data_IF_986866597194
#
_entry.id   IF_986866597194
#
_cell.length_a   1.000
_cell.length_b   1.000
_cell.length_c   1.000
_cell.angle_alpha   90.00
_cell.angle_beta   90.00
_cell.angle_gamma   90.00
#
_symmetry.space_group_name_H-M   'P 1'
#
loop_
_entity.id
_entity.type
_entity.pdbx_description
1 polymer ?
#
# COMPACT_ATOMS: atom_id res chain seq x y z
N UNK A 1 -30.23 21.25 -59.18
CA UNK A 1 -31.12 21.34 -57.18
C UNK A 1 -31.41 19.52 -57.63
N UNK A 2 -31.28 18.85 -56.07
CA UNK A 2 -30.51 19.22 -54.86
C UNK A 2 -29.83 17.99 -54.54
N UNK A 3 -29.08 17.98 -54.24
CA UNK A 3 -28.26 17.45 -53.02
C UNK A 3 -28.32 16.71 -52.29
N UNK A 4 -28.22 15.79 -51.70
CA UNK A 4 -28.82 14.41 -50.37
C UNK A 4 -27.75 13.07 -50.61
N UNK A 5 -26.61 13.37 -50.05
CA UNK A 5 -25.56 12.42 -49.40
C UNK A 5 -26.65 11.67 -48.27
N UNK A 6 -26.35 10.54 -47.72
CA UNK A 6 -25.89 9.72 -46.47
C UNK A 6 -25.17 8.22 -46.75
N UNK A 7 -24.14 8.69 -46.69
CA UNK A 7 -22.89 7.80 -46.15
C UNK A 7 -23.49 7.09 -44.85
N UNK A 8 -23.92 5.82 -44.52
CA UNK A 8 -24.09 4.94 -43.43
C UNK A 8 -22.19 4.27 -43.34
N UNK A 9 -22.00 4.89 -42.38
CA UNK A 9 -20.70 4.18 -41.17
C UNK A 9 -21.05 2.71 -41.24
N UNK A 10 -20.69 1.79 -41.06
CA UNK A 10 -20.67 0.40 -40.66
C UNK A 10 -19.75 0.74 -39.20
N UNK A 11 -20.11 1.08 -38.17
CA UNK A 11 -19.54 1.43 -36.66
C UNK A 11 -19.46 -0.11 -36.44
N UNK A 12 -18.18 -1.04 -35.87
CA UNK A 12 -18.02 -2.39 -35.68
C UNK A 12 -18.17 -2.28 -34.30
N UNK A 13 -19.39 -2.41 -33.90
CA UNK A 13 -19.41 -2.59 -32.27
C UNK A 13 -19.40 -3.82 -31.47
N UNK A 14 -18.48 -4.05 -30.95
CA UNK A 14 -17.62 -5.08 -30.56
C UNK A 14 -16.43 -4.90 -29.42
N UNK A 15 -16.82 -4.08 -28.66
CA UNK A 15 -15.55 -3.54 -27.61
C UNK A 15 -16.34 -5.16 -26.71
N UNK A 16 -15.44 -5.88 -26.71
CA UNK A 16 -15.67 -6.89 -25.70
C UNK A 16 -15.42 -6.09 -24.58
N UNK A 17 -16.80 -7.20 -23.50
CA UNK A 17 -16.82 -6.71 -22.04
C UNK A 17 -15.76 -6.72 -21.64
N UNK A 18 -15.77 -5.73 -20.35
CA UNK A 18 -14.55 -5.68 -19.36
C UNK A 18 -14.93 -6.79 -18.39
N UNK A 19 -14.17 -7.97 -18.44
CA UNK A 19 -13.46 -8.30 -17.32
C UNK A 19 -13.47 -7.89 -16.40
N UNK A 20 -13.84 -7.80 -15.17
CA UNK A 20 -13.64 -7.18 -13.99
C UNK A 20 -12.79 -8.30 -13.14
N UNK A 21 -11.74 -8.09 -13.82
CA UNK A 21 -10.30 -8.89 -12.86
C UNK A 21 -10.69 -8.58 -11.18
N UNK A 22 -11.06 -8.72 -10.34
CA UNK A 22 -11.39 -8.25 -8.82
C UNK A 22 -9.76 -8.38 -8.90
N UNK A 23 -9.44 -7.19 -8.47
CA UNK A 23 -8.10 -6.69 -8.30
C UNK A 23 -7.74 -7.13 -6.86
N UNK A 24 -7.04 -7.96 -6.52
CA UNK A 24 -6.84 -8.11 -5.25
C UNK A 24 -5.71 -6.84 -4.44
N UNK A 25 -6.47 -6.23 -4.25
CA UNK A 25 -5.66 -4.62 -4.42
C UNK A 25 -4.41 -4.74 -3.13
N UNK A 26 -3.75 -4.32 -4.06
CA UNK A 26 -2.17 -4.62 -3.49
C UNK A 26 -1.89 -2.71 -3.50
N UNK A 27 -0.73 -2.76 -3.00
CA UNK A 27 -0.59 -0.93 -2.43
C UNK A 27 0.27 -0.82 -3.42
N UNK A 28 0.12 0.13 -4.46
CA UNK A 28 0.88 1.00 -5.00
C UNK A 28 2.01 1.21 -5.13
N UNK A 29 2.85 1.49 -5.68
CA UNK A 29 4.30 1.73 -5.27
C UNK A 29 4.65 2.60 -4.80
N UNK A 30 3.79 4.48 -4.80
CA UNK A 30 3.80 5.10 -3.99
C UNK A 30 3.04 5.27 -2.62
N UNK A 31 2.36 4.25 -2.20
CA UNK A 31 1.79 3.78 -1.38
C UNK A 31 2.72 3.61 -0.26
N UNK A 32 3.28 2.40 -0.55
CA UNK A 32 4.77 1.73 -0.22
C UNK A 32 5.84 2.32 0.37
N UNK A 33 6.41 3.89 -0.59
CA UNK A 33 7.25 4.54 -0.81
C UNK A 33 7.32 5.36 0.11
N UNK A 34 5.68 5.71 0.44
CA UNK A 34 4.90 6.39 1.72
C UNK A 34 4.99 5.70 2.61
N UNK A 35 4.50 4.70 3.31
CA UNK A 35 4.64 3.71 4.28
C UNK A 35 5.94 3.85 4.90
N UNK A 36 6.83 3.38 4.13
CA UNK A 36 8.25 3.14 4.15
C UNK A 36 9.43 4.51 4.34
N UNK A 37 8.90 5.48 3.95
CA UNK A 37 9.36 6.95 4.50
C UNK A 37 8.86 7.56 6.14
N UNK A 38 7.63 7.13 5.94
CA UNK A 38 7.32 7.65 7.64
C UNK A 38 7.66 6.79 8.77
N UNK A 39 7.79 5.38 7.99
CA UNK A 39 7.92 4.53 9.04
C UNK A 39 9.69 4.24 9.82
N UNK A 40 10.34 4.83 8.42
CA UNK A 40 11.95 4.85 8.67
C UNK A 40 12.27 6.37 9.68
N UNK A 41 11.50 7.16 8.87
CA UNK A 41 11.41 8.31 9.93
C UNK A 41 11.33 8.11 11.70
N UNK A 42 9.61 7.92 11.33
CA UNK A 42 9.47 7.25 13.16
C UNK A 42 10.62 6.53 13.60
N UNK A 43 11.06 5.41 13.31
CA UNK A 43 11.83 4.79 13.40
C UNK A 43 13.43 5.64 14.25
N UNK A 44 13.49 6.13 13.22
CA UNK A 44 14.86 7.15 13.48
C UNK A 44 14.80 8.40 14.35
N UNK A 45 13.54 8.71 14.84
CA UNK A 45 12.96 9.55 15.74
C UNK A 45 13.13 9.04 16.94
N UNK A 46 13.17 7.50 17.27
CA UNK A 46 12.96 6.89 18.63
C UNK A 46 14.32 6.69 18.87
N UNK A 47 14.14 7.14 20.39
CA UNK A 47 15.63 7.18 21.33
C UNK A 47 15.93 5.90 21.86
N UNK A 48 14.87 4.73 21.83
CA UNK A 48 14.97 3.35 21.95
C UNK A 48 16.22 2.60 20.91
N UNK A 49 16.15 3.48 20.01
CA UNK A 49 17.16 2.59 18.98
C UNK A 49 18.44 3.15 18.65
N UNK A 50 19.29 2.46 18.96
CA UNK A 50 20.85 3.47 18.66
C UNK A 50 21.55 4.09 17.92
N UNK A 51 21.94 4.97 18.11
CA UNK A 51 22.32 6.08 17.00
C UNK A 51 23.22 4.82 15.50
N UNK A 52 24.04 4.07 16.04
CA UNK A 52 24.46 2.69 15.78
C UNK A 52 23.74 1.90 14.45
N UNK A 53 22.57 2.20 15.07
CA UNK A 53 21.63 1.14 14.97
C UNK A 53 20.61 1.46 14.17
N UNK A 54 20.28 2.68 13.90
CA UNK A 54 19.44 4.00 12.86
C UNK A 54 19.48 3.39 11.85
N UNK A 55 20.49 2.80 10.78
CA UNK A 55 20.52 2.59 9.72
C UNK A 55 19.76 1.04 9.77
N UNK A 56 19.45 0.34 10.71
CA UNK A 56 18.84 -0.84 10.30
C UNK A 56 17.35 -0.27 10.29
N UNK A 57 16.56 0.98 10.12
CA UNK A 57 15.30 1.07 10.51
C UNK A 57 14.68 0.88 8.95
N UNK A 58 15.49 1.02 7.95
CA UNK A 58 15.60 0.61 6.37
C UNK A 58 14.64 -1.05 6.50
N UNK A 59 15.22 -1.97 6.77
CA UNK A 59 15.03 -2.83 6.97
C UNK A 59 14.02 -3.54 8.11
N UNK A 60 13.47 -2.98 9.00
CA UNK A 60 12.29 -2.82 10.17
C UNK A 60 11.57 -2.47 9.49
N UNK A 61 11.34 -1.50 8.70
CA UNK A 61 10.11 -1.00 8.17
C UNK A 61 9.95 -1.04 6.70
N UNK A 62 10.74 -2.44 5.99
CA UNK A 62 10.56 -3.09 4.82
C UNK A 62 9.61 -4.36 4.98
N UNK A 63 10.46 -5.02 6.01
CA UNK A 63 9.27 -5.98 6.89
C UNK A 63 8.17 -5.56 7.64
N UNK A 64 7.69 -4.71 8.39
CA UNK A 64 6.65 -4.21 8.61
C UNK A 64 5.68 -3.77 7.42
N UNK A 65 5.80 -3.26 6.27
CA UNK A 65 5.27 -2.72 5.24
C UNK A 65 4.96 -4.49 4.76
N UNK A 66 5.89 -5.17 4.62
CA UNK A 66 5.19 -6.29 4.26
C UNK A 66 3.99 -7.19 4.89
N UNK A 67 4.27 -6.68 6.43
CA UNK A 67 3.16 -7.43 6.95
C UNK A 67 1.79 -6.86 6.59
N UNK A 68 2.08 -5.11 6.90
CA UNK A 68 1.39 -4.22 6.76
C UNK A 68 -0.19 -4.79 5.54
N UNK A 69 1.15 -4.60 4.71
CA UNK A 69 0.28 -4.57 3.44
C UNK A 69 -0.87 -6.41 2.64
N UNK A 70 -0.36 -7.28 3.69
CA UNK A 70 -0.61 -8.38 3.35
C UNK A 70 -1.62 -9.08 4.46
N UNK A 71 -1.79 -8.24 5.42
CA UNK A 71 -3.08 -7.63 6.80
C UNK A 71 -4.20 -7.04 5.94
N UNK A 72 -3.96 -5.99 5.66
CA UNK A 72 -4.83 -4.99 5.01
C UNK A 72 -4.42 -4.69 3.39
N UNK A 73 -4.62 -5.14 2.24
CA UNK A 73 -4.07 -4.98 1.20
C UNK A 73 -4.94 -3.47 0.76
N UNK A 74 -5.96 -2.66 1.38
CA UNK A 74 -6.32 -0.92 0.74
C UNK A 74 -5.36 -0.37 1.52
N UNK A 75 -4.62 0.15 1.27
CA UNK A 75 -3.88 1.12 1.69
C UNK A 75 -4.34 2.13 2.52
N UNK A 76 -5.18 2.65 2.30
CA UNK A 76 -6.00 4.10 2.62
C UNK A 76 -6.73 3.19 3.93
N UNK A 77 -7.19 2.19 4.37
CA UNK A 77 -7.84 1.71 5.16
C UNK A 77 -6.84 1.46 6.24
N UNK A 78 -5.96 1.27 6.02
CA UNK A 78 -5.14 1.12 7.15
C UNK A 78 -4.43 2.07 7.42
N UNK A 79 -3.85 3.25 6.73
CA UNK A 79 -3.35 4.21 7.36
C UNK A 79 -4.32 5.12 7.99
N UNK A 80 -5.46 5.26 7.24
CA UNK A 80 -6.91 6.20 8.35
C UNK A 80 -6.92 5.49 9.67
N UNK A 81 -6.70 3.97 9.74
CA UNK A 81 -6.49 3.82 10.91
C UNK A 81 -5.81 3.55 12.24
N UNK A 82 -4.55 4.11 11.73
CA UNK A 82 -2.75 4.36 11.86
C UNK A 82 -3.43 5.90 12.33
N UNK A 83 -4.15 7.08 11.60
CA UNK A 83 -3.86 8.10 11.72
C UNK A 83 -4.86 8.37 12.63
N UNK A 84 -5.79 8.00 13.05
CA UNK A 84 -7.38 8.35 13.77
C UNK A 84 -6.57 7.57 15.01
N UNK A 85 -5.46 6.73 15.19
CA UNK A 85 -5.21 6.06 16.26
C UNK A 85 -6.45 4.83 16.30
N UNK A 86 -6.62 4.17 15.53
CA UNK A 86 -8.02 3.13 15.93
C UNK A 86 -7.32 2.29 16.46
N UNK A 87 -7.93 1.08 17.26
CA UNK A 87 -7.00 -0.09 17.62
C UNK A 87 -8.12 -1.17 16.72
N UNK A 88 -8.15 -1.06 15.48
CA UNK A 88 -8.81 -2.17 14.79
C UNK A 88 -7.89 -3.69 14.53
N UNK A 89 -9.14 -4.94 14.56
CA UNK A 89 -8.17 -5.92 13.86
C UNK A 89 -6.74 -5.92 13.46
N UNK A 90 -7.14 -5.56 12.13
CA UNK A 90 -6.23 -5.24 11.08
C UNK A 90 -4.72 -4.09 11.89
N UNK A 91 -5.10 -3.61 12.73
CA UNK A 91 -4.20 -2.69 12.85
C UNK A 91 -3.52 -3.38 14.20
N UNK A 92 -4.05 -4.12 15.27
CA UNK A 92 -3.83 -4.99 15.95
C UNK A 92 -2.84 -6.41 15.44
N UNK A 93 -3.31 -6.91 14.23
CA UNK A 93 -2.51 -7.34 13.28
C UNK A 93 -1.05 -7.20 12.81
N UNK A 94 -1.17 -6.15 12.53
CA UNK A 94 0.22 -5.07 11.82
C UNK A 94 1.13 -5.20 13.13
N UNK A 95 0.64 -4.63 14.24
CA UNK A 95 1.51 -4.45 15.46
C UNK A 95 1.77 -5.72 16.34
N UNK A 96 1.09 -7.11 15.58
CA UNK A 96 1.71 -8.37 16.31
C UNK A 96 2.76 -8.79 15.14
N UNK A 97 2.91 -8.22 14.17
CA UNK A 97 4.39 -8.11 13.73
C UNK A 97 5.90 -7.52 14.14
N UNK A 98 5.63 -6.48 14.90
CA UNK A 98 6.68 -5.68 15.68
C UNK A 98 8.16 -6.53 16.17
N UNK A 99 7.17 -7.08 17.11
CA UNK A 99 8.56 -8.20 17.53
C UNK A 99 9.05 -8.97 16.37
N UNK A 100 8.83 -9.66 15.42
CA UNK A 100 9.59 -10.42 14.53
C UNK A 100 10.28 -9.41 13.66
N UNK A 101 10.06 -8.33 13.05
CA UNK A 101 10.40 -7.21 12.58
C UNK A 101 11.64 -7.01 13.06
N UNK A 102 11.35 -6.56 14.21
CA UNK A 102 12.38 -6.02 15.46
C UNK A 102 13.93 -6.96 15.43
N UNK A 103 13.49 -7.81 15.91
CA UNK A 103 14.36 -9.47 16.13
C UNK A 103 15.08 -9.30 14.52
N UNK A 104 14.23 -9.17 13.34
CA UNK A 104 14.53 -9.57 12.08
C UNK A 104 15.94 -8.26 11.57
N UNK A 105 15.57 -6.95 12.14
CA UNK A 105 16.39 -6.25 12.02
C UNK A 105 17.59 -5.61 12.97
N UNK A 106 17.06 -5.69 13.72
CA UNK A 106 17.87 -4.92 15.04
C UNK A 106 18.42 -5.79 15.64
N UNK A 107 18.62 -7.57 15.65
CA UNK A 107 19.48 -8.26 16.20
C UNK A 107 20.75 -8.06 16.54
#
# INVERSE_FOLDING_TARGET
>A
MTYRTVLAAAFVAGITALTATASFAQWAQSEREEFARDCVQSCRANDKVPSDRKGQCVDYCACVGDAAERTEPNYKVLNDDFLQQRDTPRVRAVKNSVPACNQKAFR
#
